data_IF_075694488031
#
_entry.id   IF_075694488031
#
_cell.length_a   1.000
_cell.length_b   1.000
_cell.length_c   1.000
_cell.angle_alpha   90.00
_cell.angle_beta   90.00
_cell.angle_gamma   90.00
#
_symmetry.space_group_name_H-M   'P 1'
#
loop_
_entity.id
_entity.type
_entity.pdbx_description
1 polymer ?
#
# COMPACT_ATOMS: atom_id res chain seq x y z
N UNK A 1 -3.18 62.34 45.34
CA UNK A 1 -2.66 61.10 46.22
C UNK A 1 -3.84 59.71 46.45
N UNK A 2 -3.15 58.63 45.36
CA UNK A 2 -3.59 57.45 44.45
C UNK A 2 -5.15 57.29 44.90
N UNK A 3 -5.73 56.15 44.96
CA UNK A 3 -5.93 55.26 44.39
C UNK A 3 -6.88 54.58 43.60
N UNK A 4 -6.19 53.63 42.57
CA UNK A 4 -6.52 52.35 41.85
C UNK A 4 -8.13 52.08 41.49
N UNK A 5 -8.35 51.21 40.26
CA UNK A 5 -8.81 49.81 39.58
C UNK A 5 -10.05 50.21 39.90
N UNK A 6 -11.17 49.31 38.62
CA UNK A 6 -11.86 48.34 38.18
C UNK A 6 -12.18 48.84 36.59
N UNK A 7 -12.79 47.75 35.67
CA UNK A 7 -12.27 45.93 35.82
C UNK A 7 -12.45 45.94 34.64
N UNK A 8 -11.89 44.90 33.74
CA UNK A 8 -12.80 43.71 32.56
C UNK A 8 -13.57 44.46 31.55
N UNK A 9 -14.06 43.61 29.77
CA UNK A 9 -13.40 42.57 29.39
C UNK A 9 -13.80 42.76 28.07
N UNK A 10 -12.52 42.61 26.96
CA UNK A 10 -13.50 41.64 26.36
C UNK A 10 -14.73 42.12 24.85
N UNK A 11 -14.40 41.84 23.57
CA UNK A 11 -13.62 41.10 22.47
C UNK A 11 -13.87 41.29 21.05
N UNK A 12 -12.53 42.01 20.90
CA UNK A 12 -12.66 42.21 18.85
C UNK A 12 -12.26 40.61 18.30
N UNK A 13 -12.49 40.03 16.90
CA UNK A 13 -12.34 38.70 16.94
C UNK A 13 -13.52 38.49 15.62
N UNK A 14 -13.00 39.04 14.45
CA UNK A 14 -13.62 38.46 13.38
C UNK A 14 -12.56 37.00 13.49
N UNK A 15 -13.39 35.73 12.83
CA UNK A 15 -13.08 34.94 11.82
C UNK A 15 -14.39 34.19 11.75
N UNK A 16 -14.26 33.83 10.22
CA UNK A 16 -15.77 34.01 9.77
C UNK A 16 -15.44 32.36 8.75
N UNK A 17 -14.75 31.15 8.97
CA UNK A 17 -14.10 29.87 8.36
C UNK A 17 -15.00 28.82 8.67
N UNK A 18 -16.01 28.73 7.50
CA UNK A 18 -16.36 26.99 7.57
C UNK A 18 -17.37 26.74 6.48
N UNK A 19 -16.74 26.42 5.25
CA UNK A 19 -16.64 25.98 4.15
C UNK A 19 -16.03 24.76 3.60
N UNK A 20 -17.32 23.77 4.40
CA UNK A 20 -16.48 22.28 3.90
C UNK A 20 -17.39 22.13 2.48
N UNK A 21 -16.55 22.22 1.19
CA UNK A 21 -16.78 21.50 0.00
C UNK A 21 -15.91 20.38 -0.29
N UNK A 22 -16.63 18.79 -0.71
CA UNK A 22 -16.04 18.38 -1.05
C UNK A 22 -16.31 16.73 -0.70
N UNK A 23 -17.56 16.42 -1.13
CA UNK A 23 -17.74 14.84 -2.12
C UNK A 23 -16.36 14.03 -1.60
N UNK A 24 -16.93 13.04 -0.85
CA UNK A 24 -16.50 11.44 -1.00
C UNK A 24 -17.99 10.20 -0.76
N UNK A 25 -18.10 10.50 -2.34
CA UNK A 25 -19.11 9.36 -2.43
C UNK A 25 -18.46 7.54 -2.36
N UNK A 26 -18.21 7.32 -0.95
CA UNK A 26 -17.93 5.94 -0.80
C UNK A 26 -19.13 5.04 -1.91
N UNK A 27 -18.29 4.33 -2.95
CA UNK A 27 -19.61 3.97 -3.89
C UNK A 27 -19.56 2.27 -2.97
N UNK A 28 -20.93 1.70 -3.40
CA UNK A 28 -21.23 0.33 -2.81
C UNK A 28 -20.19 -0.21 -3.40
N UNK A 29 -19.31 -0.98 -3.01
CA UNK A 29 -18.95 -2.35 -3.49
C UNK A 29 -19.46 -3.10 -3.59
N UNK A 30 -20.42 -3.22 -4.44
CA UNK A 30 -20.61 -4.72 -4.22
C UNK A 30 -20.72 -5.96 -4.79
N UNK A 31 -20.46 -7.12 -3.36
CA UNK A 31 -20.54 -8.28 -3.76
C UNK A 31 -19.15 -9.41 -4.02
N UNK A 32 -18.73 -9.84 -3.05
CA UNK A 32 -18.07 -11.00 -3.29
C UNK A 32 -17.19 -11.71 -1.74
N UNK A 33 -17.74 -12.53 -1.31
CA UNK A 33 -17.32 -13.47 -0.22
C UNK A 33 -15.92 -13.80 0.56
N UNK A 34 -15.76 -13.88 1.21
CA UNK A 34 -14.36 -14.49 2.24
C UNK A 34 -13.09 -14.68 2.38
N UNK A 35 -12.85 -12.82 1.48
CA UNK A 35 -11.80 -12.01 1.38
C UNK A 35 -11.10 -12.33 2.69
N UNK A 36 -9.41 -13.13 3.08
CA UNK A 36 -8.85 -12.73 4.20
C UNK A 36 -8.96 -11.40 4.84
N UNK A 37 -9.02 -11.38 5.64
CA UNK A 37 -9.35 -9.81 6.28
C UNK A 37 -7.92 -8.99 6.27
N UNK A 38 -7.27 -9.49 6.24
CA UNK A 38 -5.65 -9.19 6.36
C UNK A 38 -5.62 -8.65 4.92
N UNK A 39 -5.89 -9.17 3.54
CA UNK A 39 -5.94 -9.12 2.11
C UNK A 39 -6.03 -7.21 1.73
N UNK A 40 -7.17 -6.22 3.02
CA UNK A 40 -7.63 -5.53 2.61
C UNK A 40 -6.97 -4.64 3.68
N UNK A 41 -5.86 -5.39 4.49
CA UNK A 41 -5.44 -4.20 5.26
C UNK A 41 -3.88 -5.09 5.36
N UNK A 42 -3.36 -5.24 4.09
CA UNK A 42 -1.65 -5.27 4.21
C UNK A 42 -0.80 -4.03 4.38
N UNK A 43 0.36 -4.15 5.86
CA UNK A 43 0.40 -2.96 6.26
C UNK A 43 1.81 -2.30 5.22
N UNK A 44 2.34 -3.54 4.25
CA UNK A 44 3.66 -3.39 3.08
C UNK A 44 2.69 -2.53 1.87
N UNK A 45 1.47 -2.44 2.08
CA UNK A 45 1.05 -1.67 0.86
C UNK A 45 1.88 -0.37 0.26
N UNK A 46 2.26 0.37 1.45
CA UNK A 46 3.16 1.64 1.48
C UNK A 46 4.54 1.32 0.97
N UNK A 47 5.01 0.22 0.54
CA UNK A 47 6.26 0.41 0.62
C UNK A 47 6.49 -0.16 -0.94
N UNK A 48 5.68 -0.02 -1.76
CA UNK A 48 5.92 -0.02 -3.01
C UNK A 48 5.81 1.25 -4.11
N UNK A 49 7.09 0.97 -4.52
CA UNK A 49 7.86 1.71 -5.44
C UNK A 49 7.27 1.98 -7.24
N UNK A 50 5.82 2.82 -7.41
CA UNK A 50 5.25 2.87 -8.88
C UNK A 50 6.76 3.04 -9.99
N UNK A 51 7.43 4.11 -9.35
CA UNK A 51 8.46 4.47 -10.69
C UNK A 51 9.50 3.25 -10.99
N UNK A 52 9.83 2.09 -10.34
CA UNK A 52 10.83 1.00 -10.44
C UNK A 52 9.61 -0.09 -11.83
N UNK A 53 8.69 -0.03 -11.19
CA UNK A 53 7.94 -1.27 -12.23
C UNK A 53 7.76 -0.75 -13.69
N UNK A 54 8.17 -1.53 -14.50
CA UNK A 54 7.82 -1.65 -16.00
C UNK A 54 7.40 -3.32 -16.03
N UNK A 55 6.34 -2.96 -17.27
CA UNK A 55 5.62 -4.62 -17.39
C UNK A 55 5.36 -4.65 -18.40
N UNK A 56 6.00 -3.96 -19.55
CA UNK A 56 6.70 -3.88 -20.67
C UNK A 56 7.33 -5.27 -21.54
N UNK A 57 8.26 -5.56 -20.20
CA UNK A 57 9.52 -6.76 -19.81
C UNK A 57 8.55 -8.48 -20.13
N UNK A 58 9.42 -9.17 -20.53
CA UNK A 58 8.95 -10.46 -20.73
C UNK A 58 8.83 -10.71 -19.51
N UNK A 59 7.80 -11.58 -19.07
CA UNK A 59 7.17 -12.14 -17.90
C UNK A 59 8.10 -13.38 -17.02
N UNK A 60 9.39 -13.10 -17.12
CA UNK A 60 10.81 -13.96 -16.97
C UNK A 60 11.41 -13.62 -15.82
N UNK A 61 11.73 -14.74 -14.72
CA UNK A 61 12.46 -14.71 -13.37
C UNK A 61 13.57 -14.46 -13.74
N UNK A 62 13.93 -13.24 -12.99
CA UNK A 62 15.65 -12.88 -12.85
C UNK A 62 16.31 -13.82 -12.63
N UNK A 63 16.15 -14.81 -12.04
CA UNK A 63 17.28 -15.75 -11.88
C UNK A 63 17.20 -16.96 -12.29
N UNK A 64 16.12 -17.58 -12.76
CA UNK A 64 16.10 -18.88 -13.27
C UNK A 64 15.81 -18.60 -14.74
N UNK A 65 15.37 -17.47 -15.52
CA UNK A 65 14.84 -17.21 -16.49
C UNK A 65 13.62 -18.28 -16.94
N UNK A 66 12.86 -18.86 -15.73
CA UNK A 66 11.66 -19.39 -16.47
C UNK A 66 10.43 -18.27 -16.11
N UNK A 67 9.37 -18.96 -17.41
CA UNK A 67 7.99 -18.23 -17.33
C UNK A 67 6.93 -18.97 -16.60
N UNK A 68 7.19 -19.93 -15.85
CA UNK A 68 6.39 -20.55 -15.36
C UNK A 68 6.12 -19.96 -13.97
N UNK A 69 4.98 -19.63 -13.26
CA UNK A 69 4.51 -19.26 -11.63
C UNK A 69 5.19 -17.66 -11.80
N UNK A 70 5.54 -17.13 -12.51
CA UNK A 70 6.28 -15.61 -12.19
C UNK A 70 5.49 -14.88 -11.23
N UNK A 71 5.94 -14.11 -10.42
CA UNK A 71 5.99 -13.06 -9.27
C UNK A 71 6.90 -11.94 -9.57
N UNK A 72 6.15 -10.53 -9.94
CA UNK A 72 6.55 -8.95 -9.73
C UNK A 72 6.91 -9.35 -8.56
N UNK A 73 7.94 -8.15 -8.04
CA UNK A 73 7.91 -7.57 -6.55
C UNK A 73 8.02 -6.08 -6.89
N UNK A 74 6.89 -5.49 -6.26
CA UNK A 74 6.28 -4.25 -6.53
C UNK A 74 6.63 -3.29 -5.90
N UNK A 75 8.09 -3.77 -4.68
CA UNK A 75 9.10 -2.94 -4.42
C UNK A 75 10.12 -2.40 -5.46
N UNK A 76 11.05 -3.73 -6.18
CA UNK A 76 12.12 -3.42 -6.86
C UNK A 76 11.94 -3.60 -8.27
N UNK A 77 10.61 -4.37 -8.37
CA UNK A 77 10.12 -4.08 -9.86
C UNK A 77 10.39 -5.20 -10.85
N UNK A 78 11.74 -6.37 -9.73
CA UNK A 78 12.39 -7.57 -10.34
C UNK A 78 11.20 -9.01 -10.08
N UNK A 79 11.77 -9.78 -11.42
CA UNK A 79 10.49 -10.75 -11.24
C UNK A 79 11.06 -12.10 -10.80
N UNK A 80 10.24 -12.97 -9.92
CA UNK A 80 10.47 -14.25 -9.25
C UNK A 80 9.59 -15.40 -9.51
N UNK A 81 10.37 -16.34 -9.73
CA UNK A 81 9.62 -17.51 -9.86
C UNK A 81 9.26 -17.97 -8.51
N UNK A 82 7.69 -18.53 -8.25
CA UNK A 82 6.98 -19.51 -7.35
C UNK A 82 7.00 -18.50 -6.10
N UNK A 83 6.11 -19.20 -4.98
CA UNK A 83 5.66 -18.01 -3.83
C UNK A 83 5.99 -19.61 -2.52
N UNK A 84 5.56 -20.26 -2.97
CA UNK A 84 6.48 -21.56 -1.83
C UNK A 84 7.56 -21.28 -1.24
N UNK A 85 8.03 -22.39 -0.11
CA UNK A 85 9.54 -21.92 0.89
C UNK A 85 10.34 -22.55 -0.20
N UNK A 86 11.62 -21.84 -0.37
CA UNK A 86 12.62 -22.42 -0.93
C UNK A 86 12.29 -21.81 -2.57
N UNK A 87 11.51 -21.16 -3.15
CA UNK A 87 11.37 -20.38 -3.83
C UNK A 87 11.88 -18.95 -3.97
N UNK A 88 12.29 -18.37 -5.31
CA UNK A 88 12.76 -17.21 -5.96
C UNK A 88 12.12 -16.20 -4.68
N UNK A 89 10.58 -16.03 -4.72
CA UNK A 89 10.46 -15.07 -4.50
C UNK A 89 9.96 -15.13 -3.30
N UNK A 90 9.80 -16.38 -2.31
CA UNK A 90 9.86 -16.52 -1.22
C UNK A 90 11.38 -15.83 -0.10
N UNK A 91 12.51 -16.69 -0.73
CA UNK A 91 13.83 -15.70 -0.97
C UNK A 91 14.09 -14.61 -0.64
N UNK A 92 13.29 -14.30 -1.67
CA UNK A 92 13.77 -12.23 -2.16
C UNK A 92 12.57 -11.62 -0.67
N UNK A 93 11.64 -12.37 -0.57
CA UNK A 93 10.63 -11.31 0.33
C UNK A 93 11.58 -11.45 1.88
N UNK A 94 12.03 -12.74 2.16
CA UNK A 94 12.94 -13.04 3.80
C UNK A 94 14.32 -11.86 3.83
N UNK A 95 14.93 -12.54 2.54
CA UNK A 95 16.29 -11.62 2.56
C UNK A 95 16.36 -10.46 2.35
N UNK A 96 15.65 -9.46 1.61
CA UNK A 96 15.79 -8.45 1.13
C UNK A 96 14.20 -7.44 1.49
N UNK A 97 13.29 -8.03 2.54
CA UNK A 97 12.18 -7.57 3.23
C UNK A 97 11.65 -6.89 2.20
N UNK A 98 11.33 -7.37 0.90
CA UNK A 98 10.18 -7.19 0.29
C UNK A 98 9.01 -7.89 0.13
N UNK A 99 8.30 -7.62 0.71
CA UNK A 99 6.80 -8.47 0.86
C UNK A 99 5.73 -8.35 -0.14
N UNK A 100 5.41 -7.52 -0.90
CA UNK A 100 4.36 -7.47 -1.83
C UNK A 100 5.07 -7.58 -3.44
N UNK A 101 3.68 -8.63 -3.37
CA UNK A 101 3.93 -9.52 -5.01
C UNK A 101 3.06 -9.86 -5.79
N UNK A 102 2.93 -9.80 -7.06
CA UNK A 102 2.11 -9.41 -8.06
C UNK A 102 2.27 -11.07 -8.84
N UNK A 103 1.45 -12.10 -8.92
CA UNK A 103 1.48 -12.98 -10.15
C UNK A 103 0.95 -12.31 -11.36
N UNK A 104 2.04 -12.72 -12.13
CA UNK A 104 1.85 -12.52 -13.38
C UNK A 104 0.88 -12.88 -14.49
N UNK A 105 0.24 -13.82 -14.13
CA UNK A 105 -0.83 -14.72 -14.49
C UNK A 105 -2.20 -14.34 -14.35
N UNK A 106 -1.78 -14.47 -13.02
CA UNK A 106 -3.35 -14.11 -12.47
C UNK A 106 -3.93 -12.96 -11.64
N UNK A 107 -3.01 -12.25 -12.17
CA UNK A 107 -2.85 -10.68 -11.38
C UNK A 107 -3.35 -10.46 -9.95
N UNK A 108 -3.22 -11.30 -9.43
CA UNK A 108 -2.79 -11.57 -7.80
C UNK A 108 -2.19 -10.69 -6.80
N UNK A 109 -2.35 -10.36 -6.21
CA UNK A 109 -1.33 -9.90 -5.06
C UNK A 109 -1.17 -11.15 -3.78
N UNK A 110 -0.16 -11.16 -3.39
CA UNK A 110 0.59 -11.57 -2.76
C UNK A 110 1.22 -10.61 -1.82
N UNK A 111 1.31 -11.12 -0.50
CA UNK A 111 2.15 -10.42 0.86
C UNK A 111 3.09 -11.96 1.24
N UNK A 112 4.34 -11.75 1.01
CA UNK A 112 5.14 -12.82 1.16
C UNK A 112 6.28 -12.54 2.41
N UNK A 113 6.37 -13.17 3.45
CA UNK A 113 6.43 -15.47 3.40
C UNK A 113 4.93 -15.31 3.92
N UNK A 114 4.39 -14.49 4.41
CA UNK A 114 2.66 -14.57 5.18
C UNK A 114 1.98 -15.54 4.19
N UNK A 115 2.10 -15.30 3.22
CA UNK A 115 1.16 -15.77 1.73
C UNK A 115 -0.40 -15.93 1.91
N UNK A 116 -0.75 -14.72 1.90
CA UNK A 116 -2.01 -14.39 1.96
C UNK A 116 -2.29 -12.99 0.94
#
# INVERSE_FOLDING_TARGET
MARSATKRRLSDGSDAEDIDDADVRAGPSSGGQGGDVRSRQCPYLDTINRGLLDFDFEKLCSVSLSQINCYACLVCGKYFQGRGIGTHAYMHSVSVGHHVFLNLDSLRFYCLPDNY
#
